data_IF_749553366752
#
_entry.id   IF_749553366752
#
_cell.length_a   1.000
_cell.length_b   1.000
_cell.length_c   1.000
_cell.angle_alpha   90.00
_cell.angle_beta   90.00
_cell.angle_gamma   90.00
#
_symmetry.space_group_name_H-M   'P 1'
#
loop_
_entity.id
_entity.type
_entity.pdbx_description
1 polymer ?
#
# COMPACT_ATOMS: atom_id res chain seq x y z
N UNK A 1 4.41 -13.24 30.98
CA UNK A 1 5.01 -14.34 30.59
C UNK A 1 3.75 -15.22 30.30
N UNK A 2 3.32 -15.30 29.20
CA UNK A 2 1.97 -15.91 28.54
C UNK A 2 2.11 -17.71 29.37
N UNK A 3 0.80 -18.06 30.27
CA UNK A 3 1.09 -19.00 31.24
C UNK A 3 0.84 -20.21 30.06
N UNK A 4 0.66 -20.99 30.25
CA UNK A 4 0.64 -22.20 29.87
C UNK A 4 -1.08 -22.75 29.47
N UNK A 5 -1.83 -22.36 30.13
CA UNK A 5 -3.56 -22.31 29.85
C UNK A 5 -3.87 -20.93 28.99
N UNK A 6 -3.02 -20.39 28.80
CA UNK A 6 -3.28 -19.76 27.66
C UNK A 6 -3.00 -20.09 26.57
N UNK A 7 -2.17 -20.96 26.50
CA UNK A 7 -1.88 -21.42 25.15
C UNK A 7 -2.87 -22.49 25.18
N UNK A 8 -3.97 -22.92 25.56
CA UNK A 8 -5.04 -24.03 25.22
C UNK A 8 -6.13 -23.03 24.66
N UNK A 9 -6.63 -22.03 24.95
CA UNK A 9 -6.95 -20.81 24.21
C UNK A 9 -7.56 -20.86 22.87
N UNK A 10 -8.02 -20.81 22.28
CA UNK A 10 -8.37 -20.76 21.18
C UNK A 10 -7.73 -18.84 20.41
N UNK A 11 -6.87 -19.30 19.72
CA UNK A 11 -6.21 -18.12 19.20
C UNK A 11 -6.67 -16.48 19.39
N UNK A 12 -8.40 -16.58 18.55
CA UNK A 12 -8.90 -15.65 18.35
C UNK A 12 -9.94 -15.39 20.07
N UNK A 13 -9.45 -15.78 20.71
CA UNK A 13 -10.36 -15.34 22.34
C UNK A 13 -8.94 -14.83 23.46
N UNK A 14 -8.12 -14.68 22.44
CA UNK A 14 -6.63 -14.44 23.46
C UNK A 14 -7.22 -12.10 22.99
N UNK A 15 -6.72 -11.95 23.84
CA UNK A 15 -6.56 -10.27 23.82
C UNK A 15 -5.65 -10.20 23.19
N UNK A 16 -6.29 -8.82 22.11
CA UNK A 16 -5.23 -8.33 21.01
C UNK A 16 -4.82 -6.77 21.42
N UNK A 17 -3.62 -7.02 22.09
CA UNK A 17 -3.00 -5.74 22.57
C UNK A 17 -2.45 -4.62 21.12
N UNK A 18 -3.94 -4.56 20.13
CA UNK A 18 -3.86 -3.36 19.33
C UNK A 18 -4.43 -2.50 19.10
N UNK A 19 -4.39 -1.29 19.47
CA UNK A 19 -5.46 -0.06 19.41
C UNK A 19 -5.28 0.49 18.46
N UNK A 20 -6.44 1.14 17.92
CA UNK A 20 -6.40 2.75 17.05
C UNK A 20 -5.31 3.77 17.69
N UNK A 21 -4.99 4.54 16.79
CA UNK A 21 -4.20 5.77 17.00
C UNK A 21 -4.79 6.71 17.39
N UNK A 22 -4.32 7.37 18.67
CA UNK A 22 -5.81 8.21 19.16
C UNK A 22 -5.75 10.20 18.61
N UNK A 23 -4.57 9.65 17.54
CA UNK A 23 -4.26 11.55 16.91
C UNK A 23 -5.20 11.49 15.57
N UNK A 24 -5.63 9.97 14.85
CA UNK A 24 -6.66 10.14 14.04
C UNK A 24 -7.87 10.78 14.21
N UNK A 25 -8.09 11.97 12.63
CA UNK A 25 -9.33 12.70 13.01
C UNK A 25 -10.02 11.88 11.79
N UNK A 26 -11.48 11.63 12.30
CA UNK A 26 -12.28 11.42 11.40
C UNK A 26 -13.16 12.23 10.99
N UNK A 27 -13.80 12.44 10.09
CA UNK A 27 -15.00 13.27 9.83
C UNK A 27 -15.79 11.99 8.66
N UNK A 28 -16.87 11.99 8.48
CA UNK A 28 -18.49 11.62 8.11
C UNK A 28 -18.43 12.60 6.49
N UNK A 29 -18.71 11.62 5.44
CA UNK A 29 -19.08 12.56 4.27
C UNK A 29 -19.81 11.74 3.36
N UNK A 30 -20.96 12.40 2.54
CA UNK A 30 -21.49 11.05 2.18
C UNK A 30 -21.33 11.38 0.78
N UNK A 31 -21.42 10.97 -0.17
CA UNK A 31 -21.10 10.22 -1.38
C UNK A 31 -22.04 9.64 -2.19
N UNK A 32 -22.29 10.32 -3.62
CA UNK A 32 -23.48 9.08 -3.81
C UNK A 32 -24.38 8.56 -3.05
N UNK A 33 -24.89 9.17 -2.09
CA UNK A 33 -26.08 8.70 -1.43
C UNK A 33 -26.06 7.27 -0.21
N UNK A 34 -24.49 7.21 -0.58
CA UNK A 34 -23.41 5.93 0.90
C UNK A 34 -22.83 7.12 1.65
N UNK A 35 -22.67 6.83 2.52
CA UNK A 35 -21.93 7.20 4.34
C UNK A 35 -20.55 6.71 3.96
N UNK A 36 -19.63 7.19 4.24
CA UNK A 36 -17.97 6.93 4.20
C UNK A 36 -17.38 7.51 5.22
N UNK A 37 -16.77 7.35 6.14
CA UNK A 37 -15.60 8.19 7.04
C UNK A 37 -14.56 8.02 6.84
N UNK A 38 -13.88 9.63 6.35
CA UNK A 38 -13.21 9.50 6.02
C UNK A 38 -11.98 10.23 7.30
N UNK A 39 -10.92 9.15 7.67
CA UNK A 39 -9.92 8.96 8.13
C UNK A 39 -8.42 9.44 7.98
N UNK A 40 -8.12 10.97 8.37
CA UNK A 40 -6.55 11.51 7.91
C UNK A 40 -5.57 11.26 8.83
N UNK A 41 -4.61 10.38 8.72
CA UNK A 41 -3.62 10.45 9.35
C UNK A 41 -2.60 11.60 8.95
N UNK A 42 -2.46 12.15 10.46
CA UNK A 42 -1.73 13.60 10.33
C UNK A 42 -0.40 13.42 10.42
N UNK A 43 0.19 12.41 10.52
CA UNK A 43 1.81 11.97 10.50
C UNK A 43 2.06 11.48 8.83
N UNK A 44 1.09 10.55 8.59
CA UNK A 44 1.57 9.89 6.95
C UNK A 44 0.89 10.92 6.03
N UNK A 45 -0.04 12.00 6.21
CA UNK A 45 -0.82 13.16 5.51
C UNK A 45 -1.38 12.33 4.06
N UNK A 46 -1.88 10.56 5.17
CA UNK A 46 -2.45 10.04 3.85
C UNK A 46 -4.21 9.99 4.71
N UNK A 47 -5.01 9.87 4.03
CA UNK A 47 -6.24 9.77 4.08
C UNK A 47 -7.26 8.52 3.33
N UNK A 48 -7.55 7.77 4.14
CA UNK A 48 -8.33 6.07 4.06
C UNK A 48 -10.25 6.97 4.33
N UNK A 49 -10.27 5.85 3.34
CA UNK A 49 -11.61 5.82 3.62
C UNK A 49 -12.43 4.37 3.58
N UNK A 50 -13.24 4.47 4.33
CA UNK A 50 -13.90 3.45 5.37
C UNK A 50 -15.34 3.96 5.05
N UNK A 51 -15.88 2.29 5.07
CA UNK A 51 -17.22 1.98 5.41
C UNK A 51 -18.17 2.35 6.53
N UNK A 52 -18.91 2.44 6.75
CA UNK A 52 -19.60 2.27 8.42
C UNK A 52 -19.47 1.46 9.37
N UNK A 53 -19.37 0.41 8.79
CA UNK A 53 -18.74 -0.90 9.01
C UNK A 53 -17.44 -1.04 9.66
N UNK A 54 -16.83 -0.89 8.99
CA UNK A 54 -15.41 -0.93 8.59
C UNK A 54 -14.41 -0.14 9.85
N UNK A 55 -15.02 1.69 9.65
CA UNK A 55 -14.55 2.65 11.09
C UNK A 55 -15.36 2.35 11.91
N UNK A 56 -16.69 1.62 12.46
CA UNK A 56 -16.97 1.20 13.53
C UNK A 56 -15.64 -0.02 14.06
N UNK A 57 -15.22 -1.32 13.25
CA UNK A 57 -14.50 -1.91 14.02
C UNK A 57 -13.08 -1.47 14.15
N UNK A 58 -12.51 -0.17 13.47
CA UNK A 58 -11.59 0.45 13.80
C UNK A 58 -11.97 0.98 15.41
N UNK A 59 -13.06 1.24 15.84
CA UNK A 59 -13.44 2.16 17.11
C UNK A 59 -13.05 1.19 18.18
N UNK A 60 -13.70 -0.61 17.95
CA UNK A 60 -13.35 -1.05 18.84
C UNK A 60 -12.31 -2.00 19.01
N UNK A 61 -11.01 -0.98 18.09
CA UNK A 61 -9.68 -1.66 18.36
C UNK A 61 -9.06 -0.60 20.13
N UNK A 62 -9.36 -0.86 21.29
CA UNK A 62 -9.14 -1.08 22.43
C UNK A 62 -7.83 -0.78 22.90
N UNK A 63 -7.53 -1.94 22.63
CA UNK A 63 -5.81 -2.76 23.36
C UNK A 63 -6.20 -3.66 24.10
N UNK A 64 -7.69 -4.04 24.40
CA UNK A 64 -8.38 -5.36 25.39
C UNK A 64 -9.22 -6.54 24.99
N UNK A 65 -9.85 -5.82 23.62
CA UNK A 65 -10.49 -7.04 23.75
C UNK A 65 -10.26 -8.30 22.16
N UNK A 66 -10.86 -9.60 22.43
CA UNK A 66 -10.35 -9.98 21.22
C UNK A 66 -11.27 -10.11 20.02
N UNK A 67 -10.42 -11.32 19.43
CA UNK A 67 -11.45 -10.80 17.80
C UNK A 67 -12.52 -11.72 17.99
N UNK A 68 -12.82 -12.66 18.90
CA UNK A 68 -14.57 -12.88 18.90
C UNK A 68 -15.17 -11.94 19.58
N UNK A 69 -14.57 -10.80 20.84
CA UNK A 69 -15.89 -10.26 21.19
C UNK A 69 -15.77 -8.90 20.47
N UNK A 70 -15.11 -8.78 19.15
CA UNK A 70 -15.01 -7.50 18.33
C UNK A 70 -15.96 -8.05 17.39
N UNK A 71 -15.74 -9.28 16.71
CA UNK A 71 -17.16 -10.22 15.89
C UNK A 71 -18.14 -10.15 16.37
N UNK A 72 -18.75 -10.28 17.88
CA UNK A 72 -20.27 -10.36 18.18
C UNK A 72 -20.63 -9.10 18.69
N UNK A 73 -19.79 -8.14 18.82
CA UNK A 73 -19.96 -7.04 19.44
C UNK A 73 -20.38 -6.24 18.03
N UNK A 74 -19.76 -6.29 16.20
CA UNK A 74 -19.82 -6.09 15.29
C UNK A 74 -21.23 -6.33 14.55
N UNK A 75 -21.42 -8.16 14.85
CA UNK A 75 -22.42 -8.94 14.65
C UNK A 75 -23.94 -7.90 15.52
N UNK A 76 -23.60 -7.46 16.45
CA UNK A 76 -24.53 -6.50 17.28
C UNK A 76 -25.08 -5.63 17.02
N UNK A 77 -24.58 -4.95 16.24
CA UNK A 77 -23.98 -3.36 15.60
C UNK A 77 -24.60 -3.38 14.55
N UNK A 78 -24.46 -4.06 13.57
CA UNK A 78 -24.63 -4.31 11.99
C UNK A 78 -25.40 -5.36 11.83
N UNK A 79 -26.44 -5.70 12.18
CA UNK A 79 -27.24 -7.04 11.63
C UNK A 79 -28.38 -6.66 10.35
N UNK A 80 -28.13 -7.87 8.92
CA UNK A 80 -27.87 -9.21 9.31
C UNK A 80 -26.29 -9.18 9.08
N UNK A 81 -25.26 -7.83 8.95
CA UNK A 81 -23.96 -8.82 8.65
C UNK A 81 -23.16 -9.26 9.44
N UNK A 82 -22.52 -9.93 9.01
CA UNK A 82 -21.29 -11.10 9.89
C UNK A 82 -20.30 -10.96 9.24
N UNK A 83 -18.96 -10.92 10.64
CA UNK A 83 -17.65 -11.02 10.19
C UNK A 83 -17.27 -12.23 10.53
N UNK A 84 -16.10 -12.94 9.81
CA UNK A 84 -15.42 -13.67 9.75
C UNK A 84 -14.00 -13.61 10.55
N UNK A 85 -13.60 -14.05 11.09
CA UNK A 85 -12.53 -13.99 12.07
C UNK A 85 -11.15 -14.26 11.55
N UNK A 86 -10.73 -14.73 10.27
CA UNK A 86 -10.22 -14.79 9.16
C UNK A 86 -10.10 -13.12 8.32
N UNK A 87 -11.12 -12.81 8.25
CA UNK A 87 -11.67 -11.21 7.34
C UNK A 87 -11.19 -10.35 8.60
N UNK A 88 -11.63 -10.30 9.79
CA UNK A 88 -11.37 -9.56 10.67
C UNK A 88 -9.44 -9.24 10.76
N UNK A 89 -8.92 -10.53 11.25
CA UNK A 89 -7.68 -10.15 11.28
C UNK A 89 -6.91 -9.95 9.59
N UNK A 90 -7.17 -9.99 8.47
CA UNK A 90 -6.99 -9.17 6.96
C UNK A 90 -7.24 -8.12 7.11
N UNK A 91 -8.18 -7.47 7.98
CA UNK A 91 -8.42 -6.32 7.71
C UNK A 91 -7.59 -5.08 9.19
N UNK A 92 -7.47 -5.81 10.36
CA UNK A 92 -6.42 -5.50 11.18
C UNK A 92 -4.70 -5.37 10.74
N UNK A 93 -4.53 -6.41 9.86
CA UNK A 93 -3.30 -6.97 9.50
C UNK A 93 -3.49 -5.37 8.05
N UNK A 94 -4.53 -5.20 7.75
CA UNK A 94 -4.01 -3.89 6.46
C UNK A 94 -4.22 -2.69 7.96
N UNK A 95 -4.62 -2.39 8.39
CA UNK A 95 -4.60 -1.09 10.15
C UNK A 95 -2.74 -1.33 9.86
N UNK A 96 -2.59 -2.51 10.05
CA UNK A 96 -1.53 -1.80 11.10
C UNK A 96 -0.16 -1.27 10.11
N UNK A 97 -0.48 -2.79 8.46
CA UNK A 97 0.42 -1.91 7.55
C UNK A 97 0.09 -0.46 7.18
N UNK A 98 -1.01 0.07 7.09
CA UNK A 98 -1.20 1.47 6.82
C UNK A 98 -0.47 2.74 8.21
N UNK A 99 -0.52 2.07 9.20
CA UNK A 99 -0.10 2.65 10.68
C UNK A 99 -1.26 3.27 11.29
N UNK A 100 -2.31 2.72 10.58
CA UNK A 100 -3.88 3.65 11.86
C UNK A 100 -3.38 2.63 12.99
N UNK A 101 -3.31 1.59 13.15
CA UNK A 101 -3.20 1.08 14.61
C UNK A 101 -2.01 1.06 15.02
N UNK A 102 -1.86 1.07 16.07
CA UNK A 102 -0.60 0.59 17.29
C UNK A 102 -0.85 -0.62 17.99
N UNK A 103 0.49 -1.60 17.89
CA UNK A 103 0.61 -2.65 18.68
C UNK A 103 1.25 -2.73 19.71
N UNK A 104 1.16 -2.92 20.67
CA UNK A 104 1.83 -3.52 21.82
C UNK A 104 2.98 -4.49 21.71
N UNK A 105 2.83 -4.85 20.94
CA UNK A 105 4.23 -6.03 20.85
C UNK A 105 5.51 -5.69 20.59
N UNK A 106 6.12 -5.98 21.66
CA UNK A 106 7.46 -5.17 21.58
C UNK A 106 8.43 -5.94 20.25
N UNK A 107 9.15 -5.41 19.74
CA UNK A 107 10.01 -5.93 18.71
C UNK A 107 9.93 -5.59 17.11
N UNK A 108 8.85 -4.57 16.36
CA UNK A 108 8.12 -4.68 15.12
C UNK A 108 8.86 -3.36 14.74
N UNK A 109 9.45 -2.47 15.34
CA UNK A 109 9.95 -1.61 14.81
C UNK A 109 10.71 -1.41 13.78
N UNK A 110 11.82 -2.78 13.46
CA UNK A 110 12.68 -2.44 12.53
C UNK A 110 12.17 -3.17 11.41
N UNK A 111 11.22 -4.30 11.38
CA UNK A 111 10.72 -4.58 9.90
C UNK A 111 9.97 -3.14 10.03
N UNK A 112 8.96 -2.56 10.47
CA UNK A 112 7.92 -1.38 9.85
C UNK A 112 9.25 -0.46 9.21
N UNK A 113 10.15 0.08 9.87
CA UNK A 113 11.24 0.81 9.46
C UNK A 113 12.10 0.39 8.16
N UNK A 114 11.61 -0.79 7.89
CA UNK A 114 12.82 -1.52 6.49
C UNK A 114 11.45 -1.52 5.82
N UNK A 115 10.50 -1.77 5.81
CA UNK A 115 9.07 -1.42 4.70
C UNK A 115 8.80 0.03 4.54
N UNK A 116 9.05 0.94 5.35
CA UNK A 116 9.04 2.66 5.20
C UNK A 116 9.98 2.82 3.97
N UNK A 117 11.43 2.36 4.03
CA UNK A 117 12.39 2.46 3.68
C UNK A 117 12.61 1.82 2.21
N UNK A 118 11.80 1.36 1.75
CA UNK A 118 11.70 -0.03 0.52
C UNK A 118 10.09 1.09 0.27
N UNK A 119 9.09 1.47 0.42
CA UNK A 119 8.26 1.87 0.20
C UNK A 119 8.94 3.46 -0.34
N UNK A 120 9.78 3.91 0.21
CA UNK A 120 10.14 5.60 -0.32
C UNK A 120 10.92 5.55 -0.94
N UNK A 121 11.50 4.22 -1.00
CA UNK A 121 12.77 3.98 -2.44
C UNK A 121 11.92 4.00 -3.58
N UNK A 122 10.60 2.88 -3.61
CA UNK A 122 9.89 2.99 -4.88
C UNK A 122 9.38 4.48 -5.03
N UNK A 123 8.81 4.72 -3.83
CA UNK A 123 7.80 6.55 -4.40
C UNK A 123 9.16 7.50 -4.58
N UNK A 124 10.36 7.11 -4.08
CA UNK A 124 11.12 8.23 -5.44
C UNK A 124 11.75 7.54 -6.40
N UNK A 125 11.66 6.72 -7.05
CA UNK A 125 12.13 5.50 -8.38
C UNK A 125 10.74 6.22 -8.89
N UNK A 126 9.82 5.40 -8.38
CA UNK A 126 8.52 5.93 -9.50
C UNK A 126 8.01 8.18 -9.45
N UNK A 127 8.44 8.56 -9.01
CA UNK A 127 8.58 9.78 -8.77
C UNK A 127 9.41 10.90 -10.27
N UNK A 128 10.79 9.78 -9.98
CA UNK A 128 11.97 10.19 -11.20
C UNK A 128 11.53 10.15 -12.46
N UNK A 129 10.38 8.22 -12.86
CA UNK A 129 9.86 8.18 -13.62
C UNK A 129 8.74 8.72 -14.05
N UNK A 130 7.84 9.29 -13.42
CA UNK A 130 6.71 10.34 -13.33
C UNK A 130 7.20 11.68 -14.11
N UNK A 131 8.33 11.85 -13.35
CA UNK A 131 8.72 13.31 -14.36
C UNK A 131 9.12 12.80 -15.73
N UNK A 132 9.87 11.56 -16.24
CA UNK A 132 9.66 11.04 -17.48
C UNK A 132 8.37 10.85 -18.28
N UNK A 133 7.09 10.72 -17.03
CA UNK A 133 6.03 10.94 -18.04
C UNK A 133 5.21 11.96 -18.01
N UNK A 134 6.03 13.44 -17.66
CA UNK A 134 5.60 14.16 -18.12
C UNK A 134 5.57 14.98 -19.45
N UNK A 135 4.09 14.54 -20.13
CA UNK A 135 4.03 15.00 -21.21
C UNK A 135 4.61 16.60 -21.37
N UNK A 136 5.76 16.39 -21.95
CA UNK A 136 6.64 18.07 -22.11
C UNK A 136 5.39 18.50 -23.52
N UNK A 137 4.60 19.47 -22.97
CA UNK A 137 3.60 20.01 -24.19
C UNK A 137 4.10 21.52 -24.38
N UNK A 138 5.31 21.89 -24.60
CA UNK A 138 6.10 22.79 -24.83
C UNK A 138 6.80 23.23 -25.10
N UNK A 139 8.15 22.60 -24.93
CA UNK A 139 9.66 22.71 -25.12
C UNK A 139 9.78 21.87 -26.36
N UNK A 140 10.21 22.47 -27.49
CA UNK A 140 10.92 22.37 -28.67
C UNK A 140 11.71 21.28 -28.75
N UNK A 141 11.56 19.88 -28.88
CA UNK A 141 13.17 19.04 -28.41
C UNK A 141 14.32 18.98 -29.35
N UNK A 142 13.50 19.90 -30.66
CA UNK A 142 14.77 20.15 -31.95
C UNK A 142 16.35 20.37 -31.64
N UNK A 143 16.27 21.23 -30.37
CA UNK A 143 17.89 21.58 -29.75
C UNK A 143 18.87 20.77 -29.45
N UNK A 144 17.64 20.06 -28.09
CA UNK A 144 18.40 18.83 -27.91
C UNK A 144 18.62 18.01 -28.84
N UNK A 145 17.96 17.41 -29.98
CA UNK A 145 18.30 16.66 -30.63
C UNK A 145 19.30 16.77 -32.12
N UNK A 146 18.99 18.30 -31.92
CA UNK A 146 20.36 18.69 -33.21
C UNK A 146 21.72 18.50 -32.08
N UNK A 147 21.77 18.85 -31.34
CA UNK A 147 23.27 18.44 -30.44
C UNK A 147 23.40 17.17 -29.83
N UNK A 148 22.94 16.32 -30.25
CA UNK A 148 22.69 14.72 -29.93
C UNK A 148 22.76 14.20 -31.43
N UNK A 149 22.53 14.60 -32.29
CA UNK A 149 22.53 14.26 -34.03
C UNK A 149 24.06 14.05 -34.15
N UNK A 150 24.93 14.31 -34.18
CA UNK A 150 26.36 14.05 -35.02
C UNK A 150 26.91 13.27 -34.06
N UNK A 151 26.60 13.28 -33.06
CA UNK A 151 27.18 11.85 -32.00
C UNK A 151 26.40 10.33 -31.80
N UNK A 152 25.24 10.55 -32.87
CA UNK A 152 24.19 9.16 -33.64
C UNK A 152 23.97 9.26 -34.52
N UNK A 153 24.65 9.90 -35.54
CA UNK A 153 24.64 10.11 -36.71
C UNK A 153 24.65 8.85 -37.18
N UNK A 154 26.40 8.17 -36.79
CA UNK A 154 26.68 6.76 -37.75
C UNK A 154 26.06 5.83 -37.35
N UNK A 155 24.90 5.82 -36.40
CA UNK A 155 23.70 4.80 -36.07
C UNK A 155 23.06 4.92 -37.41
N UNK A 156 22.47 5.91 -37.58
CA UNK A 156 21.51 5.91 -38.70
C UNK A 156 22.50 5.71 -40.33
N UNK A 157 23.51 5.57 -40.26
CA UNK A 157 23.89 5.12 -41.52
C UNK A 157 23.42 4.04 -42.09
N UNK A 158 23.25 3.67 -43.49
CA UNK A 158 22.99 2.51 -44.83
C UNK A 158 24.10 1.25 -43.75
N UNK A 159 25.58 1.63 -43.71
CA UNK A 159 26.25 0.57 -43.46
C UNK A 159 25.30 -0.10 -41.97
N UNK A 160 25.26 0.67 -40.77
CA UNK A 160 25.06 0.69 -39.59
C UNK A 160 23.74 -0.51 -39.31
N UNK A 161 22.39 0.17 -40.46
CA UNK A 161 21.74 -0.66 -40.57
C UNK A 161 21.64 -1.84 -41.37
N UNK A 162 22.13 -2.08 -42.56
CA UNK A 162 22.69 -3.50 -42.80
C UNK A 162 23.39 -4.19 -42.19
N UNK A 163 24.32 -3.82 -40.57
CA UNK A 163 25.16 -4.75 -40.06
C UNK A 163 24.12 -4.82 -38.50
N UNK A 164 23.18 -4.20 -38.78
CA UNK A 164 22.27 -4.10 -37.66
C UNK A 164 21.01 -5.53 -37.94
N UNK A 165 20.58 -5.27 -39.40
CA UNK A 165 19.75 -6.40 -40.00
C UNK A 165 20.60 -7.95 -40.26
N UNK A 166 21.89 -7.85 -40.45
CA UNK A 166 22.88 -9.24 -40.62
C UNK A 166 22.90 -9.60 -39.32
N UNK A 167 22.94 -9.06 -38.05
CA UNK A 167 22.71 -8.94 -36.90
C UNK A 167 21.77 -10.06 -36.25
N UNK A 168 20.47 -8.85 -36.40
CA UNK A 168 18.80 -9.77 -35.98
C UNK A 168 18.89 -10.73 -37.00
N UNK A 169 19.25 -10.54 -37.86
CA UNK A 169 18.77 -11.87 -38.39
C UNK A 169 19.66 -13.41 -38.40
N UNK A 170 21.07 -13.15 -37.86
CA UNK A 170 21.75 -14.11 -37.37
C UNK A 170 20.86 -14.57 -35.81
N UNK A 171 20.56 -13.54 -34.99
CA UNK A 171 20.00 -13.78 -33.67
C UNK A 171 18.89 -14.96 -34.01
N UNK A 172 18.21 -14.29 -35.11
CA UNK A 172 16.47 -15.28 -35.44
C UNK A 172 17.14 -16.76 -36.03
N UNK A 173 18.10 -16.98 -36.66
CA UNK A 173 18.87 -18.02 -37.52
C UNK A 173 19.38 -18.77 -36.10
N UNK A 174 19.73 -18.54 -35.15
CA UNK A 174 20.41 -18.80 -33.50
C UNK A 174 18.76 -19.07 -32.79
N UNK A 175 18.36 -18.84 -32.30
CA UNK A 175 17.10 -19.31 -32.29
C UNK A 175 15.86 -20.59 -32.47
N UNK A 176 16.36 -20.74 -33.88
CA UNK A 176 15.34 -21.52 -34.72
C UNK A 176 16.64 -22.73 -34.52
#
# INVERSE_FOLDING_TARGET
>A
MPTLADSIVSSSSRKLTIRARPDLKARRQRYQGRIYWVVKDPVGLQYFRFEEEEFAILQMLDGQSSLDDIAERFEAEFPPQTIRVEELQNFIGMLHRSGLVLSDAPGQGWALKERRDERKRKEVLSGLANILAFRFRGIDPEGILNALYPYVRWFFTPAATAAALVLAVAALLLVV
#
